data_IF_908828187638
#
_entry.id   IF_908828187638
#
_cell.length_a   1.000
_cell.length_b   1.000
_cell.length_c   1.000
_cell.angle_alpha   90.00
_cell.angle_beta   90.00
_cell.angle_gamma   90.00
#
_symmetry.space_group_name_H-M   'P 1'
#
loop_
_entity.id
_entity.type
_entity.pdbx_description
1 polymer ?
#
# COMPACT_ATOMS: atom_id res chain seq x y z
N UNK A 1 -31.86 36.78 8.64
CA UNK A 1 -30.42 36.93 7.54
C UNK A 1 -29.72 35.63 7.86
N UNK A 2 -30.06 34.48 7.19
CA UNK A 2 -28.88 33.81 7.70
C UNK A 2 -27.62 33.62 7.17
N UNK A 3 -26.30 33.50 8.00
CA UNK A 3 -25.17 34.17 7.29
C UNK A 3 -24.98 32.93 6.82
N UNK A 4 -24.46 32.67 5.04
CA UNK A 4 -23.98 30.98 4.26
C UNK A 4 -22.39 31.68 4.25
N UNK A 5 -21.70 30.57 5.60
CA UNK A 5 -20.59 30.43 5.45
C UNK A 5 -19.94 29.46 4.21
N UNK A 6 -19.68 30.65 2.86
CA UNK A 6 -19.03 29.60 2.11
C UNK A 6 -17.39 29.69 2.09
N UNK A 7 -16.95 28.73 2.68
CA UNK A 7 -15.90 28.30 2.74
C UNK A 7 -15.36 27.93 1.61
N UNK A 8 -14.39 28.97 1.39
CA UNK A 8 -13.61 29.38 -0.30
C UNK A 8 -12.31 28.45 -0.18
N UNK A 9 -12.00 27.71 -1.10
CA UNK A 9 -11.45 26.75 -1.23
C UNK A 9 -9.82 27.57 -1.28
N UNK A 10 -8.72 26.93 -0.80
CA UNK A 10 -7.80 27.35 -1.08
C UNK A 10 -7.25 27.01 -2.11
N UNK A 11 -6.73 27.30 -3.12
CA UNK A 11 -5.84 26.81 -4.43
C UNK A 11 -4.94 28.01 -4.39
N UNK A 12 -3.66 26.89 -5.06
CA UNK A 12 -2.43 27.50 -5.81
C UNK A 12 -2.22 28.49 -7.18
N UNK A 13 -1.26 28.81 -7.78
CA UNK A 13 -0.67 29.65 -8.68
C UNK A 13 -1.41 28.09 -10.01
N UNK A 14 -1.37 28.74 -11.19
CA UNK A 14 -2.05 28.05 -12.04
C UNK A 14 -0.50 27.03 -12.61
N UNK A 15 -0.52 26.08 -13.10
CA UNK A 15 0.32 25.27 -14.14
C UNK A 15 -0.07 25.08 -15.52
N UNK A 16 1.11 24.33 -16.13
CA UNK A 16 0.89 24.70 -17.94
C UNK A 16 -0.43 24.15 -17.96
N UNK A 17 -1.06 25.09 -19.01
CA UNK A 17 -2.45 24.10 -19.96
C UNK A 17 -2.27 22.56 -20.19
N UNK A 18 -1.48 22.40 -20.87
CA UNK A 18 -1.39 21.05 -21.11
C UNK A 18 -1.40 19.83 -20.20
N UNK A 19 -0.68 20.22 -19.31
CA UNK A 19 -0.25 19.39 -17.43
C UNK A 19 -1.69 19.16 -17.38
N UNK A 20 -2.54 20.74 -17.23
CA UNK A 20 -3.75 20.46 -16.23
C UNK A 20 -5.07 19.36 -17.25
N UNK A 21 -4.92 19.31 -18.44
CA UNK A 21 -5.63 18.88 -19.55
C UNK A 21 -5.56 17.40 -18.87
N UNK A 22 -4.07 16.74 -18.98
CA UNK A 22 -3.69 15.57 -18.80
C UNK A 22 -4.05 14.83 -17.71
N UNK A 23 -3.72 15.94 -16.38
CA UNK A 23 -3.96 15.50 -15.15
C UNK A 23 -5.36 14.86 -15.00
N UNK A 24 -6.33 16.29 -15.40
CA UNK A 24 -7.65 15.92 -15.54
C UNK A 24 -8.17 14.86 -15.94
N UNK A 25 -7.30 14.90 -16.91
CA UNK A 25 -8.38 13.35 -18.15
C UNK A 25 -8.15 12.08 -17.28
N UNK A 26 -6.63 12.03 -16.89
CA UNK A 26 -6.44 10.92 -15.79
C UNK A 26 -7.15 10.64 -14.87
N UNK A 27 -6.95 11.38 -14.02
CA UNK A 27 -7.66 11.12 -12.63
C UNK A 27 -9.15 11.32 -12.69
N UNK A 28 -9.92 11.66 -14.23
CA UNK A 28 -11.37 11.56 -14.61
C UNK A 28 -11.74 10.33 -14.60
N UNK A 29 -10.90 9.47 -15.45
CA UNK A 29 -10.85 8.75 -16.45
C UNK A 29 -9.97 7.59 -16.67
N UNK A 30 -8.99 7.57 -15.94
CA UNK A 30 -7.78 6.70 -15.51
C UNK A 30 -7.33 6.58 -16.65
N UNK A 31 -6.05 5.63 -17.07
CA UNK A 31 -5.17 5.26 -17.82
C UNK A 31 -5.42 4.42 -18.93
N UNK A 32 -5.62 3.96 -20.31
CA UNK A 32 -5.94 2.86 -21.10
C UNK A 32 -5.39 1.65 -20.45
N UNK A 33 -5.84 0.62 -20.48
CA UNK A 33 -5.56 -1.16 -19.58
C UNK A 33 -4.17 -1.05 -20.56
N UNK A 34 -4.13 -1.09 -22.12
CA UNK A 34 -3.27 -1.84 -22.79
C UNK A 34 -1.80 -0.46 -22.05
N UNK A 35 -1.79 0.56 -22.17
CA UNK A 35 -0.76 1.44 -21.46
C UNK A 35 -0.58 0.98 -20.29
N UNK A 36 -0.97 0.59 -19.02
CA UNK A 36 -1.48 0.44 -17.94
C UNK A 36 -0.63 -0.82 -17.61
N UNK A 37 -1.15 -1.91 -18.48
CA UNK A 37 -0.51 -3.66 -18.65
C UNK A 37 1.11 -3.32 -18.98
N UNK A 38 1.65 -2.65 -20.07
CA UNK A 38 2.68 -2.17 -20.12
C UNK A 38 3.72 -1.62 -19.34
N UNK A 39 2.90 -0.68 -18.38
CA UNK A 39 4.06 -0.01 -17.26
C UNK A 39 4.34 -0.49 -15.99
N UNK A 40 3.16 -1.71 -15.98
CA UNK A 40 3.22 -2.58 -14.40
C UNK A 40 4.65 -3.72 -15.17
N UNK A 41 4.92 -4.07 -15.94
CA UNK A 41 6.04 -5.37 -16.53
C UNK A 41 7.22 -5.22 -15.92
N UNK A 42 7.75 -5.52 -15.36
CA UNK A 42 8.71 -6.13 -14.63
C UNK A 42 9.89 -6.04 -15.33
N UNK A 43 9.68 -6.53 -16.24
CA UNK A 43 10.90 -6.12 -17.54
C UNK A 43 11.35 -5.02 -18.20
N UNK A 44 9.97 -3.94 -17.96
CA UNK A 44 10.35 -2.62 -18.29
C UNK A 44 10.57 -1.95 -17.09
N UNK A 45 9.77 -1.74 -16.20
CA UNK A 45 10.14 -1.12 -14.51
C UNK A 45 10.56 -2.07 -13.73
N UNK A 46 12.08 -2.55 -13.64
CA UNK A 46 12.43 -3.32 -12.47
C UNK A 46 12.55 -2.87 -11.36
N UNK A 47 12.10 -3.50 -10.34
CA UNK A 47 12.16 -2.53 -8.90
C UNK A 47 13.85 -2.44 -8.37
N UNK A 48 14.06 -1.61 -8.01
CA UNK A 48 16.01 -1.43 -7.51
C UNK A 48 15.95 -3.06 -6.63
N UNK A 49 17.52 -3.19 -6.66
CA UNK A 49 17.38 -4.65 -5.94
C UNK A 49 17.75 -4.24 -4.60
N UNK A 50 18.00 -2.89 -4.09
CA UNK A 50 18.52 -2.94 -2.75
C UNK A 50 16.62 -1.75 -1.90
N UNK A 51 15.67 -1.87 -2.88
CA UNK A 51 14.53 -1.34 -2.19
C UNK A 51 13.49 -1.91 -2.03
N UNK A 52 13.63 -3.45 -1.14
CA UNK A 52 13.03 -4.56 -0.65
C UNK A 52 11.54 -4.14 -0.23
N UNK A 53 11.44 -3.41 0.16
CA UNK A 53 10.18 -2.64 0.58
C UNK A 53 9.40 -2.08 -0.68
N UNK A 54 9.65 -1.98 -2.00
CA UNK A 54 8.73 -1.63 -2.99
C UNK A 54 8.23 -3.49 -3.76
N UNK A 55 7.50 -3.87 -2.87
CA UNK A 55 6.89 -4.94 -3.03
C UNK A 55 5.00 -4.86 -3.03
N UNK A 56 4.54 -5.27 -3.80
CA UNK A 56 2.89 -5.78 -3.80
C UNK A 56 2.68 -7.09 -2.41
N UNK A 57 2.48 -6.47 -1.70
CA UNK A 57 2.20 -7.15 -0.49
C UNK A 57 1.47 -8.47 -0.72
N UNK A 58 1.62 -9.95 -0.49
CA UNK A 58 0.32 -10.48 -0.71
C UNK A 58 -0.01 -11.51 0.73
N UNK A 59 -1.41 -11.91 0.68
CA UNK A 59 -1.96 -12.50 1.61
C UNK A 59 -1.49 -13.71 1.76
N UNK A 60 -1.35 -13.78 2.86
CA UNK A 60 -0.90 -15.51 3.46
C UNK A 60 -1.65 -16.86 3.17
N UNK A 61 -0.96 -17.73 2.23
CA UNK A 61 -1.54 -18.54 1.89
C UNK A 61 -2.80 -19.31 2.89
N UNK A 62 -1.90 -19.74 4.01
CA UNK A 62 -2.95 -20.01 4.78
C UNK A 62 -4.44 -19.33 5.10
N UNK A 63 -4.27 -18.10 5.02
CA UNK A 63 -5.10 -17.08 5.58
C UNK A 63 -6.33 -16.73 4.00
N UNK A 64 -5.62 -16.90 2.87
CA UNK A 64 -5.92 -17.11 1.83
C UNK A 64 -7.24 -17.97 1.62
N UNK A 65 -7.05 -19.88 1.93
CA UNK A 65 -7.37 -20.79 1.71
C UNK A 65 -8.49 -20.58 2.81
N UNK A 66 -8.50 -19.85 3.81
CA UNK A 66 -9.77 -19.64 4.45
C UNK A 66 -10.95 -18.61 4.37
N UNK A 67 -9.94 -17.53 3.64
CA UNK A 67 -11.61 -16.49 3.19
C UNK A 67 -12.09 -16.69 2.37
N UNK A 68 -13.75 -16.50 2.23
CA UNK A 68 -14.70 -16.43 0.75
C UNK A 68 -13.92 -15.92 -0.49
N UNK A 69 -14.46 -16.83 -1.15
CA UNK A 69 -14.29 -15.86 -2.64
C UNK A 69 -14.53 -14.65 -3.03
N UNK A 70 -15.44 -14.43 -2.05
CA UNK A 70 -15.68 -12.58 -2.20
C UNK A 70 -14.62 -11.69 -1.63
N UNK A 71 -14.27 -12.20 -0.46
CA UNK A 71 -13.01 -11.44 0.28
C UNK A 71 -11.72 -11.75 -0.36
N UNK A 72 -11.52 -12.73 -1.44
CA UNK A 72 -10.66 -13.03 -2.42
C UNK A 72 -10.76 -11.81 -3.47
N UNK A 73 -11.54 -11.79 -3.69
CA UNK A 73 -12.24 -11.02 -4.66
C UNK A 73 -11.63 -9.24 -4.56
N UNK A 74 -12.13 -8.82 -3.38
CA UNK A 74 -12.00 -7.58 -2.83
C UNK A 74 -10.39 -7.52 -2.68
N UNK A 75 -9.67 -8.50 -1.79
CA UNK A 75 -7.96 -8.12 -1.89
C UNK A 75 -7.37 -8.31 -3.11
N UNK A 76 -7.81 -8.74 -3.98
CA UNK A 76 -7.14 -8.71 -5.15
C UNK A 76 -7.65 -7.95 -6.14
N UNK A 77 -8.32 -7.14 -5.75
CA UNK A 77 -8.93 -5.48 -6.43
C UNK A 77 -7.70 -4.27 -5.40
N UNK A 78 -7.83 -4.48 -3.86
CA UNK A 78 -6.81 -3.78 -3.35
C UNK A 78 -5.23 -4.24 -3.71
N UNK A 79 -4.90 -5.67 -3.95
CA UNK A 79 -3.76 -5.88 -4.25
C UNK A 79 -3.37 -5.19 -5.71
N UNK A 80 -4.34 -4.72 -6.57
CA UNK A 80 -3.88 -4.45 -7.99
C UNK A 80 -4.07 -2.19 -7.92
N UNK A 81 -4.94 -2.00 -6.95
CA UNK A 81 -4.82 -0.66 -6.26
C UNK A 81 -2.68 -0.45 -5.44
N UNK A 82 -2.82 -1.07 -4.82
CA UNK A 82 -1.49 -1.37 -4.28
C UNK A 82 -0.35 -1.24 -5.48
N UNK A 83 -0.83 -2.39 -6.47
CA UNK A 83 0.28 -2.59 -7.63
C UNK A 83 0.63 -1.03 -8.33
N UNK A 84 -0.37 -0.36 -8.31
CA UNK A 84 -0.23 1.11 -9.17
C UNK A 84 0.35 2.17 -7.69
N UNK A 85 0.70 1.93 -6.81
CA UNK A 85 1.04 2.77 -6.01
C UNK A 85 2.77 2.18 -5.74
N UNK A 86 2.91 1.02 -5.88
CA UNK A 86 4.18 0.94 -5.79
C UNK A 86 5.24 0.89 -7.09
N UNK A 87 4.62 0.75 -8.26
CA UNK A 87 4.93 0.76 -9.62
C UNK A 87 5.10 2.23 -9.68
N UNK A 88 4.32 3.37 -9.35
CA UNK A 88 4.77 4.81 -8.96
C UNK A 88 5.63 4.89 -8.43
N UNK A 89 6.27 4.45 -7.34
CA UNK A 89 7.14 4.48 -6.47
C UNK A 89 8.82 3.51 -7.07
N UNK A 90 8.56 2.86 -7.83
CA UNK A 90 9.32 2.27 -8.34
C UNK A 90 10.35 3.18 -9.47
N UNK A 91 9.40 3.96 -10.34
CA UNK A 91 9.58 4.77 -11.53
C UNK A 91 10.47 6.16 -10.89
N UNK A 92 9.71 6.66 -9.43
CA UNK A 92 10.20 7.98 -8.79
C UNK A 92 10.98 7.73 -8.43
N UNK A 93 11.52 6.70 -7.80
CA UNK A 93 12.66 6.42 -7.00
C UNK A 93 14.12 6.17 -7.91
N UNK A 94 13.91 5.56 -9.37
CA UNK A 94 14.76 5.90 -10.41
C UNK A 94 15.02 7.02 -10.28
N UNK A 95 13.97 7.87 -10.79
CA UNK A 95 13.98 9.36 -10.97
C UNK A 95 14.75 10.33 -10.22
N UNK A 96 14.91 10.00 -9.11
CA UNK A 96 15.20 10.75 -8.01
C UNK A 96 16.70 10.60 -7.90
N UNK A 97 16.93 9.02 -7.86
CA UNK A 97 17.81 8.70 -7.87
C UNK A 97 19.64 9.15 -9.05
N UNK A 98 18.37 8.97 -10.49
CA UNK A 98 19.22 9.96 -11.80
C UNK A 98 19.48 11.10 -11.58
N UNK A 99 18.17 12.06 -11.16
CA UNK A 99 18.45 13.40 -11.04
C UNK A 99 19.74 13.72 -10.05
N UNK A 100 19.76 12.92 -8.74
CA UNK A 100 20.76 13.09 -8.17
C UNK A 100 22.16 12.57 -8.26
N UNK A 101 22.32 12.07 -9.17
CA UNK A 101 23.53 11.78 -9.81
C UNK A 101 23.85 12.40 -10.93
N UNK A 102 23.30 13.43 -11.20
CA UNK A 102 23.57 14.60 -12.26
C UNK A 102 23.64 15.93 -11.31
N UNK A 103 23.11 16.14 -10.00
CA UNK A 103 23.13 17.09 -9.83
C UNK A 103 24.43 17.25 -8.70
N UNK A 104 25.09 16.32 -8.54
CA UNK A 104 26.54 16.29 -8.19
C UNK A 104 27.94 17.61 -7.54
N UNK A 105 27.83 18.56 -8.39
CA UNK A 105 28.18 19.61 -8.28
C UNK A 105 27.86 20.78 -8.01
N UNK A 106 25.80 21.19 -8.71
CA UNK A 106 25.58 22.67 -8.99
C UNK A 106 24.63 22.68 -7.79
N UNK A 107 23.43 21.57 -7.36
CA UNK A 107 22.50 21.81 -6.26
C UNK A 107 21.50 22.55 -6.81
N UNK A 108 21.33 22.19 -8.36
CA UNK A 108 20.51 22.86 -9.21
C UNK A 108 19.28 21.89 -8.87
N UNK A 109 18.87 20.50 -8.51
CA UNK A 109 17.84 19.63 -8.40
C UNK A 109 17.51 19.52 -7.13
N UNK A 110 18.31 20.02 -5.99
CA UNK A 110 17.67 19.94 -4.84
C UNK A 110 16.64 19.72 -4.42
N UNK A 111 15.60 20.94 -4.50
CA UNK A 111 14.67 21.24 -4.74
C UNK A 111 13.19 20.25 -4.95
N UNK A 112 13.75 20.26 -6.65
CA UNK A 112 12.70 19.07 -6.84
C UNK A 112 13.45 17.99 -6.46
N UNK A 113 14.31 17.60 -5.92
CA UNK A 113 14.36 15.70 -5.20
C UNK A 113 13.68 16.28 -3.85
N UNK A 114 13.88 17.10 -3.28
CA UNK A 114 12.95 16.96 -1.82
C UNK A 114 11.56 16.70 -2.01
N UNK A 115 10.93 17.35 -3.61
CA UNK A 115 9.38 17.04 -4.07
C UNK A 115 9.81 15.92 -4.02
N UNK A 116 10.11 14.99 -5.10
CA UNK A 116 10.00 13.73 -5.09
C UNK A 116 9.97 12.97 -3.94
N UNK A 117 11.00 13.61 -3.21
CA UNK A 117 10.89 12.59 -1.96
C UNK A 117 9.60 12.65 -1.04
N UNK A 118 9.19 13.76 -0.49
CA UNK A 118 7.84 14.12 -0.28
C UNK A 118 6.54 13.14 -0.61
N UNK A 119 6.51 13.24 -2.49
CA UNK A 119 6.10 12.57 -2.93
C UNK A 119 6.20 10.67 -2.70
N UNK A 120 7.35 10.44 -2.81
CA UNK A 120 7.77 9.39 -2.56
C UNK A 120 7.06 8.72 -0.78
N UNK A 121 7.15 9.40 0.10
CA UNK A 121 6.30 9.77 2.02
C UNK A 121 5.29 9.44 1.29
N UNK A 122 4.64 10.06 0.59
CA UNK A 122 2.70 9.84 0.40
C UNK A 122 2.70 8.50 -0.01
N UNK A 123 3.37 8.10 -1.26
CA UNK A 123 2.85 6.93 -1.68
C UNK A 123 3.12 5.90 -0.43
N UNK A 124 4.42 6.17 -0.11
CA UNK A 124 4.77 4.80 0.97
C UNK A 124 3.63 5.17 2.20
N UNK A 125 2.82 5.67 3.13
CA UNK A 125 2.37 6.10 3.69
C UNK A 125 0.87 5.50 2.79
N UNK A 126 0.40 5.89 1.53
CA UNK A 126 -0.87 5.21 0.78
C UNK A 126 -0.72 3.64 0.75
N UNK A 127 0.79 3.08 0.43
CA UNK A 127 0.63 1.99 0.28
C UNK A 127 0.49 1.46 2.12
N UNK A 128 0.94 1.93 3.09
CA UNK A 128 0.84 1.61 3.97
C UNK A 128 -1.12 1.56 4.57
N UNK A 129 -1.61 2.08 4.28
CA UNK A 129 -3.15 2.24 4.64
C UNK A 129 -4.01 1.39 3.88
N UNK A 130 -2.96 1.04 2.44
CA UNK A 130 -3.85 -0.42 1.68
C UNK A 130 -3.82 -1.35 2.16
N UNK A 131 -2.58 -1.32 3.02
CA UNK A 131 -2.30 -3.01 3.70
C UNK A 131 -3.16 -3.04 5.21
N UNK A 132 -3.09 -1.69 5.94
CA UNK A 132 -3.97 -1.61 7.18
C UNK A 132 -5.75 -2.13 6.66
N UNK A 133 -6.14 -1.57 6.05
CA UNK A 133 -7.49 -1.84 5.44
C UNK A 133 -7.80 -3.27 4.85
N UNK A 134 -6.71 -3.48 4.36
CA UNK A 134 -7.25 -5.55 3.58
C UNK A 134 -6.94 -5.92 5.14
N UNK A 135 -5.95 -5.92 5.59
CA UNK A 135 -6.10 -6.30 7.38
C UNK A 135 -7.20 -6.10 7.58
N UNK A 136 -8.21 -5.16 7.92
CA UNK A 136 -9.65 -4.82 8.34
C UNK A 136 -10.52 -5.57 8.33
N UNK A 137 -10.71 -5.72 6.39
CA UNK A 137 -11.36 -6.19 5.79
C UNK A 137 -11.23 -8.10 6.02
N UNK A 138 -10.02 -8.24 6.26
CA UNK A 138 -9.94 -9.84 6.47
C UNK A 138 -10.34 -10.40 7.37
N UNK A 139 -10.22 -9.73 8.57
CA UNK A 139 -10.35 -9.75 10.14
C UNK A 139 -11.59 -10.23 10.21
N UNK A 140 -12.47 -9.64 9.52
CA UNK A 140 -13.99 -9.85 9.55
C UNK A 140 -13.86 -10.95 9.31
N UNK A 141 -13.43 -12.03 8.16
CA UNK A 141 -13.74 -13.46 7.69
C UNK A 141 -12.78 -14.55 8.52
N UNK A 142 -12.46 -13.88 9.37
CA UNK A 142 -11.48 -14.99 10.59
C UNK A 142 -12.03 -15.11 11.64
N UNK A 143 -12.18 -16.14 12.46
CA UNK A 143 -12.62 -16.12 13.38
C UNK A 143 -12.03 -15.74 14.90
N UNK A 144 -12.87 -15.51 15.80
CA UNK A 144 -12.50 -14.10 16.95
C UNK A 144 -11.50 -14.06 17.28
N UNK A 145 -10.82 -15.60 17.76
CA UNK A 145 -9.62 -16.29 18.22
C UNK A 145 -8.44 -15.84 17.70
N UNK A 146 -8.26 -15.75 16.03
CA UNK A 146 -7.62 -15.11 15.36
C UNK A 146 -7.48 -13.82 15.02
N UNK A 147 -8.03 -13.48 15.56
CA UNK A 147 -7.91 -11.43 15.30
C UNK A 147 -6.94 -10.82 15.95
N UNK A 148 -6.38 -11.28 16.43
CA UNK A 148 -4.92 -10.92 17.10
C UNK A 148 -3.79 -10.75 15.85
N UNK A 149 -3.92 -11.86 14.53
CA UNK A 149 -3.00 -11.65 13.37
C UNK A 149 -2.89 -10.25 12.77
N UNK A 150 -4.30 -10.09 12.96
CA UNK A 150 -4.92 -8.87 12.31
C UNK A 150 -4.24 -7.32 12.99
N UNK A 151 -3.53 -7.21 14.13
CA UNK A 151 -3.47 -6.26 14.75
C UNK A 151 -2.66 -5.38 13.87
N UNK A 152 -2.57 -4.44 13.83
CA UNK A 152 -2.36 -2.82 13.03
C UNK A 152 -0.62 -3.09 13.69
N UNK A 153 -0.56 -2.98 15.03
CA UNK A 153 0.65 -3.55 15.49
C UNK A 153 2.10 -4.19 14.81
N UNK A 154 1.35 -5.55 14.64
CA UNK A 154 2.18 -6.30 13.75
C UNK A 154 2.69 -5.84 11.93
N UNK A 155 3.86 -5.90 12.09
CA UNK A 155 4.50 -5.55 11.00
C UNK A 155 3.99 -6.67 9.43
N UNK A 156 4.23 -6.09 8.44
CA UNK A 156 3.91 -6.68 7.18
C UNK A 156 5.15 -6.82 6.77
N UNK A 157 5.60 -7.88 6.45
CA UNK A 157 6.95 -8.24 5.13
C UNK A 157 6.33 -8.57 3.64
N UNK A 158 6.61 -8.99 2.64
CA UNK A 158 5.98 -9.40 1.65
C UNK A 158 5.10 -10.10 1.66
N UNK A 159 4.59 -10.35 3.09
CA UNK A 159 2.91 -11.32 3.86
C UNK A 159 2.73 -9.73 4.42
N UNK A 160 1.00 -10.30 4.13
CA UNK A 160 0.35 -9.58 5.27
C UNK A 160 -0.08 -9.38 6.22
N UNK A 161 0.27 -10.80 6.96
CA UNK A 161 -0.11 -10.82 8.14
C UNK A 161 1.39 -11.57 8.74
N UNK A 162 2.40 -11.25 8.51
CA UNK A 162 3.82 -11.26 8.18
C UNK A 162 4.34 -12.62 8.25
N UNK A 163 5.42 -13.34 8.51
CA UNK A 163 6.04 -14.26 7.83
C UNK A 163 5.66 -15.65 8.47
N UNK A 164 5.49 -15.12 9.87
CA UNK A 164 5.29 -16.35 11.00
C UNK A 164 3.91 -17.14 11.42
N UNK A 165 3.28 -16.64 10.67
CA UNK A 165 1.24 -16.69 10.36
C UNK A 165 0.55 -17.93 11.59
N UNK A 166 1.66 -19.17 11.12
CA UNK A 166 1.23 -20.68 11.34
C UNK A 166 1.78 -20.99 12.19
N UNK A 167 2.88 -20.01 12.87
CA UNK A 167 3.84 -20.21 14.43
C UNK A 167 2.34 -19.52 15.43
N UNK A 168 2.17 -18.59 15.05
CA UNK A 168 0.74 -17.55 15.87
C UNK A 168 -0.10 -18.60 16.10
N UNK A 169 -0.75 -19.24 14.66
CA UNK A 169 -1.62 -19.80 14.58
C UNK A 169 -1.31 -20.96 15.99
N UNK A 170 -0.76 -21.54 15.73
CA UNK A 170 -0.29 -22.80 16.50
C UNK A 170 -0.70 -22.26 18.68
N UNK A 171 0.60 -20.80 17.95
CA UNK A 171 0.80 -20.66 19.99
C UNK A 171 -0.54 -20.43 20.26
N UNK A 172 -1.86 -19.72 19.65
CA UNK A 172 -3.49 -19.72 20.25
C UNK A 172 -4.06 -20.71 20.39
N UNK A 173 -3.87 -21.78 19.30
CA UNK A 173 -4.53 -22.80 20.00
C UNK A 173 -4.13 -23.36 21.30
N UNK A 174 -2.50 -23.25 21.89
CA UNK A 174 -2.10 -23.91 23.06
C UNK A 174 -2.39 -23.32 23.98
N UNK A 175 -2.57 -21.54 23.89
CA UNK A 175 -3.06 -20.86 25.35
C UNK A 175 -4.30 -21.13 25.26
N UNK A 176 -5.25 -21.24 24.35
CA UNK A 176 -6.55 -21.90 24.46
C UNK A 176 -6.93 -23.24 24.90
N UNK A 177 -5.82 -24.14 24.65
CA UNK A 177 -5.97 -25.69 25.19
C UNK A 177 -5.23 -25.12 26.57
N UNK A 178 -4.13 -24.53 27.22
CA UNK A 178 -4.17 -24.09 28.49
C UNK A 178 -5.07 -23.49 29.12
N UNK A 179 -5.52 -22.41 29.04
CA UNK A 179 -6.78 -21.61 29.16
C UNK A 179 -8.15 -22.33 29.60
N UNK A 180 -8.41 -23.62 29.11
CA UNK A 180 -9.58 -24.59 29.30
C UNK A 180 -9.19 -25.27 30.25
N UNK A 181 -7.68 -26.16 30.43
CA UNK A 181 -7.35 -26.64 31.76
C UNK A 181 -7.47 -26.24 32.88
N UNK A 182 -6.83 -24.74 32.89
CA UNK A 182 -7.45 -23.96 34.41
C UNK A 182 -8.38 -23.60 34.59
N UNK A 183 -9.42 -23.67 33.59
CA UNK A 183 -10.28 -23.28 33.84
C UNK A 183 -11.80 -24.24 34.34
N UNK A 184 -11.64 -25.55 33.79
CA UNK A 184 -11.80 -27.01 34.88
C UNK A 184 -11.40 -27.22 36.04
N UNK A 185 -10.04 -26.84 36.68
CA UNK A 185 -9.68 -27.03 37.59
C UNK A 185 -10.08 -26.19 38.43
N UNK A 186 -11.36 -25.81 38.83
CA UNK A 186 -12.25 -25.49 39.83
C UNK A 186 -13.07 -25.89 40.41
#
# INVERSE_FOLDING_TARGET
MSKKFKQKELTGENIDETLVENITDLFRNGMDESQYNEMIKDELNPRPGNCDGLVIVKTNQLIWDLISPFAQTCDKKMQNIERSVVKASVLLSKTVNNIAKTDNETNEFSEVIDECNDVLALLGHTNRQINLARRDFIKYELNNEYTHLCAQSQPYTTFLFGDDVSKVAKDIEDCSKIANRIHFGR
#
